data_IF_281336071505
#
_entry.id   IF_281336071505
#
_cell.length_a   1.000
_cell.length_b   1.000
_cell.length_c   1.000
_cell.angle_alpha   90.00
_cell.angle_beta   90.00
_cell.angle_gamma   90.00
#
_symmetry.space_group_name_H-M   'P 1'
#
loop_
_entity.id
_entity.type
_entity.pdbx_description
1 polymer ?
#
# COMPACT_ATOMS: atom_id res chain seq x y z
N UNK A 1 -12.94 4.57 53.66
CA UNK A 1 -13.95 4.84 52.87
C UNK A 1 -14.38 6.17 51.42
N UNK A 2 -14.02 6.88 52.35
CA UNK A 2 -13.74 8.50 51.29
C UNK A 2 -12.90 8.41 50.43
N UNK A 3 -11.59 8.30 51.30
CA UNK A 3 -10.23 8.27 50.27
C UNK A 3 -10.22 6.94 48.74
N UNK A 4 -11.09 6.15 49.03
CA UNK A 4 -11.14 5.40 47.75
C UNK A 4 -11.80 5.59 47.35
N UNK A 5 -13.02 6.59 47.35
CA UNK A 5 -14.28 7.12 46.38
C UNK A 5 -13.28 8.43 45.52
N UNK A 6 -12.35 9.05 46.20
CA UNK A 6 -11.56 10.45 45.53
C UNK A 6 -10.70 9.41 45.14
N UNK A 7 -10.23 8.99 44.89
CA UNK A 7 -9.19 7.85 44.02
C UNK A 7 -9.73 7.51 43.05
N UNK A 8 -11.21 6.86 43.40
CA UNK A 8 -11.95 6.04 42.46
C UNK A 8 -12.72 7.22 41.31
N UNK A 9 -12.73 8.39 41.34
CA UNK A 9 -13.18 9.51 41.17
C UNK A 9 -12.47 10.36 40.26
N UNK A 10 -11.25 10.20 40.79
CA UNK A 10 -10.39 10.90 39.95
C UNK A 10 -9.56 10.00 38.83
N UNK A 11 -9.39 8.93 38.88
CA UNK A 11 -9.14 8.20 37.98
C UNK A 11 -10.39 7.81 36.75
N UNK A 12 -11.57 7.87 37.15
CA UNK A 12 -12.71 7.65 35.97
C UNK A 12 -12.77 9.31 35.42
N UNK A 13 -12.36 10.35 35.96
CA UNK A 13 -12.24 11.69 35.37
C UNK A 13 -10.90 11.52 34.30
N UNK A 14 -10.21 11.21 35.17
CA UNK A 14 -8.76 10.95 33.89
C UNK A 14 -8.91 10.17 32.86
N UNK A 15 -9.77 9.19 32.95
CA UNK A 15 -10.16 8.16 31.73
C UNK A 15 -10.84 8.54 30.95
N UNK A 16 -12.03 9.35 31.54
CA UNK A 16 -13.22 10.09 30.17
C UNK A 16 -12.76 11.20 29.61
N UNK A 17 -11.61 11.92 30.04
CA UNK A 17 -10.47 12.82 29.10
C UNK A 17 -10.68 11.96 27.31
N UNK A 18 -10.36 11.13 27.21
CA UNK A 18 -10.22 10.04 25.83
C UNK A 18 -11.22 9.77 25.04
N UNK A 19 -12.51 10.41 25.29
CA UNK A 19 -13.73 10.45 24.55
C UNK A 19 -14.16 11.32 23.97
N UNK A 20 -13.15 12.72 24.39
CA UNK A 20 -14.30 13.75 23.19
C UNK A 20 -13.00 14.39 22.68
N UNK A 21 -12.69 13.43 21.66
CA UNK A 21 -12.71 13.58 20.37
C UNK A 21 -13.61 14.66 19.91
N UNK A 22 -13.39 16.21 19.75
CA UNK A 22 -14.21 17.50 19.00
C UNK A 22 -14.92 16.47 18.02
N UNK A 23 -16.62 15.88 17.58
CA UNK A 23 -16.80 15.30 16.59
C UNK A 23 -16.24 16.13 15.33
N UNK A 24 -15.36 15.09 14.52
CA UNK A 24 -15.31 16.37 13.19
C UNK A 24 -16.48 16.37 12.20
N UNK A 25 -16.89 17.89 12.13
CA UNK A 25 -16.98 18.34 11.52
C UNK A 25 -17.42 17.39 10.35
N UNK A 26 -18.99 16.84 9.93
CA UNK A 26 -18.87 16.23 8.67
C UNK A 26 -18.51 17.05 7.54
N UNK A 27 -17.53 17.53 7.21
CA UNK A 27 -16.95 18.02 6.10
C UNK A 27 -17.22 16.70 4.60
N UNK A 28 -17.23 17.37 3.68
CA UNK A 28 -16.61 16.06 2.47
C UNK A 28 -15.22 15.97 2.35
N UNK A 29 -14.99 15.06 3.54
CA UNK A 29 -13.42 14.65 3.53
C UNK A 29 -13.00 14.61 2.32
N UNK A 30 -12.03 15.11 1.71
CA UNK A 30 -11.12 14.83 0.81
C UNK A 30 -10.59 12.88 1.83
N UNK A 31 -10.47 11.93 0.75
CA UNK A 31 -9.49 10.77 1.54
C UNK A 31 -7.82 10.98 1.50
N UNK A 32 -7.75 12.25 1.25
CA UNK A 32 -6.36 12.26 0.67
C UNK A 32 -5.68 13.47 1.72
N UNK A 33 -6.25 13.78 2.79
CA UNK A 33 -6.11 14.72 4.09
C UNK A 33 -5.49 15.96 3.48
N UNK A 34 -5.74 16.60 2.35
CA UNK A 34 -5.38 17.90 2.17
C UNK A 34 -6.60 18.39 1.93
N UNK A 35 -8.04 18.25 1.87
CA UNK A 35 -9.31 18.62 1.45
C UNK A 35 -9.55 18.91 0.27
N UNK A 36 -10.61 18.19 -0.60
CA UNK A 36 -10.96 18.29 -1.68
C UNK A 36 -12.36 19.18 -1.73
N UNK A 37 -12.46 19.98 -2.77
CA UNK A 37 -13.71 20.87 -2.89
C UNK A 37 -14.93 19.59 -3.53
N UNK A 38 -16.08 19.54 -2.70
CA UNK A 38 -16.63 18.44 -3.13
C UNK A 38 -17.92 19.21 -4.18
N UNK A 39 -17.98 20.07 -4.58
CA UNK A 39 -18.44 21.14 -5.89
C UNK A 39 -17.56 20.93 -6.72
N UNK A 40 -16.24 20.97 -6.71
CA UNK A 40 -15.88 21.12 -8.19
C UNK A 40 -15.78 19.60 -9.46
N UNK A 41 -16.46 20.44 -10.16
CA UNK A 41 -16.24 19.45 -11.34
C UNK A 41 -14.95 18.78 -11.73
N UNK A 42 -15.51 17.49 -11.51
CA UNK A 42 -14.43 16.45 -11.82
C UNK A 42 -13.91 16.79 -13.08
N UNK A 43 -12.65 17.47 -12.64
CA UNK A 43 -11.71 17.87 -13.70
C UNK A 43 -11.10 15.89 -13.82
N UNK A 44 -11.83 15.92 -15.30
CA UNK A 44 -11.23 14.60 -15.64
C UNK A 44 -10.21 14.65 -16.59
N UNK A 45 -8.96 14.96 -15.90
CA UNK A 45 -7.99 15.05 -16.56
C UNK A 45 -8.03 13.04 -17.12
N UNK A 46 -8.56 12.79 -17.99
CA UNK A 46 -8.73 11.54 -18.95
C UNK A 46 -7.19 11.48 -19.21
N UNK A 47 -6.30 11.04 -18.66
CA UNK A 47 -5.20 10.50 -18.96
C UNK A 47 -5.69 9.53 -19.60
N UNK A 48 -6.31 9.02 -20.89
CA UNK A 48 -6.63 7.80 -21.00
C UNK A 48 -4.92 7.11 -20.92
N UNK A 49 -5.92 6.15 -19.81
CA UNK A 49 -5.33 5.16 -20.05
C UNK A 49 -4.90 4.33 -21.69
N UNK A 50 -3.52 4.50 -21.87
CA UNK A 50 -3.21 3.82 -22.70
C UNK A 50 -3.33 2.59 -22.32
N UNK A 51 -4.43 1.66 -23.03
CA UNK A 51 -4.69 0.38 -22.71
C UNK A 51 -3.60 -0.17 -23.49
N UNK A 52 -2.38 -0.31 -23.01
CA UNK A 52 -0.96 -1.31 -23.84
C UNK A 52 -1.68 -2.49 -23.95
N UNK A 53 -1.36 -3.01 -25.01
CA UNK A 53 -1.75 -4.22 -25.21
C UNK A 53 -1.26 -5.40 -24.30
N UNK A 54 -2.61 -6.06 -24.00
CA UNK A 54 -1.91 -7.11 -22.77
C UNK A 54 -1.03 -7.71 -22.53
N UNK A 55 0.17 -7.00 -22.33
CA UNK A 55 1.43 -7.43 -22.01
C UNK A 55 1.02 -9.00 -21.86
N UNK A 56 1.72 -10.31 -22.75
CA UNK A 56 1.65 -11.62 -22.59
C UNK A 56 2.28 -11.87 -20.75
N UNK A 57 1.70 -12.66 -20.17
CA UNK A 57 1.91 -13.09 -18.69
C UNK A 57 3.20 -14.02 -18.77
N UNK A 58 4.30 -13.20 -18.23
CA UNK A 58 5.09 -13.84 -18.22
C UNK A 58 5.29 -15.15 -17.33
N UNK A 59 4.24 -15.46 -16.54
CA UNK A 59 4.07 -16.44 -15.61
C UNK A 59 3.32 -17.75 -16.22
N UNK A 60 2.85 -17.67 -17.63
CA UNK A 60 2.01 -19.05 -17.38
C UNK A 60 2.53 -19.97 -18.29
N UNK A 61 4.03 -19.86 -18.39
CA UNK A 61 4.97 -21.47 -18.54
C UNK A 61 5.39 -22.02 -17.22
N UNK A 62 5.23 -21.00 -15.93
CA UNK A 62 5.58 -21.63 -14.68
C UNK A 62 4.43 -22.14 -13.77
N UNK A 63 3.37 -21.35 -14.16
CA UNK A 63 1.60 -21.79 -13.40
C UNK A 63 1.73 -23.43 -14.56
N UNK A 64 1.73 -23.77 -15.94
CA UNK A 64 1.91 -24.92 -16.00
C UNK A 64 2.90 -26.11 -15.51
N UNK A 65 3.85 -25.61 -15.14
CA UNK A 65 5.38 -26.70 -14.30
C UNK A 65 4.50 -26.74 -12.75
N UNK A 66 4.12 -25.69 -12.01
CA UNK A 66 3.56 -25.78 -10.97
C UNK A 66 2.15 -26.55 -11.08
N UNK A 67 1.89 -26.72 -12.25
CA UNK A 67 0.54 -27.52 -12.15
C UNK A 67 0.45 -29.25 -11.77
N UNK A 68 2.19 -29.28 -12.52
CA UNK A 68 2.62 -30.79 -12.43
C UNK A 68 2.86 -31.26 -11.29
N UNK A 69 3.75 -30.55 -10.38
CA UNK A 69 4.44 -30.53 -9.28
C UNK A 69 3.42 -31.17 -8.68
N UNK A 70 4.25 -31.67 -7.24
CA UNK A 70 3.70 -32.33 -6.06
C UNK A 70 3.11 -30.81 -4.99
N UNK A 71 2.01 -30.91 -4.62
CA UNK A 71 1.74 -29.71 -3.68
C UNK A 71 2.11 -29.73 -2.32
N UNK A 72 2.93 -28.44 -2.44
CA UNK A 72 3.89 -27.91 -1.27
C UNK A 72 5.12 -28.71 -0.84
N UNK A 73 5.13 -29.27 -1.94
CA UNK A 73 6.99 -30.30 -2.05
C UNK A 73 8.10 -28.58 -2.03
N UNK A 74 9.21 -29.04 -2.08
CA UNK A 74 10.12 -28.15 -1.71
C UNK A 74 10.72 -27.15 -3.72
N UNK A 75 10.19 -28.23 -4.32
CA UNK A 75 10.26 -27.94 -6.15
C UNK A 75 8.97 -26.96 -6.24
N UNK A 76 7.84 -27.48 -5.82
CA UNK A 76 6.58 -26.12 -5.93
C UNK A 76 6.52 -25.20 -4.91
N UNK A 77 7.43 -25.14 -4.28
CA UNK A 77 7.52 -23.82 -3.53
C UNK A 77 8.79 -23.04 -4.33
N UNK A 78 9.68 -23.49 -4.47
CA UNK A 78 10.67 -22.85 -5.87
C UNK A 78 9.74 -22.23 -6.97
N UNK A 79 9.07 -22.80 -7.44
CA UNK A 79 8.26 -22.16 -8.61
C UNK A 79 7.24 -21.19 -8.12
N UNK A 80 6.89 -21.21 -7.24
CA UNK A 80 5.00 -20.49 -6.27
C UNK A 80 6.47 -18.95 -5.78
N UNK A 81 7.19 -18.90 -5.43
CA UNK A 81 7.74 -18.02 -4.64
C UNK A 81 8.80 -17.14 -6.48
N UNK A 82 8.99 -17.87 -7.13
CA UNK A 82 9.45 -17.33 -8.82
C UNK A 82 8.15 -16.41 -9.74
N UNK A 83 6.65 -17.39 -9.42
CA UNK A 83 5.47 -16.59 -9.43
C UNK A 83 5.39 -15.19 -9.10
N UNK A 84 5.08 -15.58 -7.37
CA UNK A 84 4.78 -14.21 -7.10
C UNK A 84 6.15 -13.10 -6.98
N UNK A 85 7.61 -13.58 -6.76
CA UNK A 85 8.03 -12.55 -7.27
C UNK A 85 7.98 -11.55 -8.31
N UNK A 86 7.65 -12.21 -9.52
CA UNK A 86 7.56 -11.75 -11.35
C UNK A 86 6.24 -10.80 -10.79
N UNK A 87 5.03 -11.37 -10.05
CA UNK A 87 3.86 -10.37 -9.49
C UNK A 87 4.51 -9.37 -9.27
N UNK A 88 5.21 -9.53 -8.20
CA UNK A 88 5.19 -8.16 -7.33
C UNK A 88 5.86 -7.02 -8.16
N UNK A 89 6.74 -7.52 -8.98
CA UNK A 89 7.81 -6.52 -9.80
C UNK A 89 6.90 -5.87 -10.53
N UNK A 90 5.84 -6.48 -11.41
CA UNK A 90 4.84 -6.01 -12.16
C UNK A 90 3.62 -5.15 -11.24
N UNK A 91 3.43 -5.68 -10.37
CA UNK A 91 2.40 -4.74 -9.21
C UNK A 91 3.24 -3.48 -8.76
N UNK A 92 4.85 -3.52 -8.75
CA UNK A 92 5.51 -2.15 -8.35
C UNK A 92 5.65 -1.64 -9.71
N UNK A 93 5.76 -2.14 -11.06
CA UNK A 93 5.90 -1.24 -12.00
C UNK A 93 4.55 -0.34 -12.10
N UNK A 94 3.17 -0.90 -11.92
CA UNK A 94 1.95 -0.47 -11.99
C UNK A 94 1.41 0.55 -10.76
N UNK A 95 2.38 0.18 -9.80
CA UNK A 95 2.26 1.46 -8.69
C UNK A 95 2.97 2.22 -8.46
N UNK A 96 3.62 2.50 -9.56
CA UNK A 96 4.51 4.18 -10.00
C UNK A 96 3.19 5.37 -9.83
N UNK A 97 3.56 6.15 -9.08
CA UNK A 97 2.80 7.14 -8.93
C UNK A 97 3.16 8.01 -9.27
N UNK A 98 4.47 8.35 -8.76
CA UNK A 98 5.64 9.74 -8.68
C UNK A 98 7.41 8.90 -8.74
N UNK A 99 7.38 9.01 -10.73
CA UNK A 99 8.50 8.33 -10.83
C UNK A 99 9.76 8.92 -10.74
N UNK A 100 9.53 10.15 -10.10
CA UNK A 100 10.80 10.97 -9.73
C UNK A 100 11.30 10.38 -8.28
N UNK A 101 10.04 10.15 -7.66
CA UNK A 101 10.32 9.47 -6.20
C UNK A 101 10.29 8.37 -5.51
N UNK A 102 10.48 7.39 -6.59
CA UNK A 102 11.26 6.24 -6.40
C UNK A 102 12.64 5.80 -6.82
N UNK A 103 13.17 5.56 -5.97
CA UNK A 103 14.87 5.27 -6.06
C UNK A 103 15.25 3.88 -6.94
N UNK A 104 15.59 5.31 -8.39
CA UNK A 104 16.25 4.13 -9.20
C UNK A 104 17.22 2.97 -8.67
N UNK A 105 16.84 2.01 -9.40
CA UNK A 105 17.74 0.78 -9.11
C UNK A 105 19.41 1.22 -9.58
N UNK A 106 20.22 0.79 -8.59
CA UNK A 106 21.61 1.59 -9.07
C UNK A 106 21.73 0.86 -10.15
N UNK A 107 22.00 1.82 -11.15
CA UNK A 107 22.56 1.46 -12.72
C UNK A 107 24.09 0.94 -12.50
N UNK A 108 24.60 -0.50 -13.45
CA UNK A 108 25.51 -1.13 -12.76
C UNK A 108 27.11 -0.50 -12.87
N UNK A 109 26.56 0.46 -12.93
CA UNK A 109 28.04 1.65 -14.09
C UNK A 109 28.05 2.54 -13.04
N UNK A 110 28.14 2.43 -11.63
CA UNK A 110 28.46 3.48 -10.75
C UNK A 110 29.37 2.95 -9.70
N UNK A 111 30.80 3.04 -9.89
CA UNK A 111 31.60 2.99 -8.78
C UNK A 111 31.73 3.96 -8.47
N UNK A 112 31.76 4.95 -7.97
CA UNK A 112 31.71 6.33 -7.37
C UNK A 112 32.93 6.18 -5.80
N UNK A 113 33.95 6.05 -6.62
CA UNK A 113 35.15 6.48 -5.29
C UNK A 113 34.52 7.57 -5.24
N UNK A 114 34.03 7.96 -3.68
CA UNK A 114 33.95 8.96 -3.23
C UNK A 114 35.56 9.88 -2.65
N UNK A 115 35.68 11.38 -3.07
CA UNK A 115 36.91 11.71 -2.48
C UNK A 115 36.56 12.75 -1.32
#
# INVERSE_FOLDING_TARGET
>A
MARHILVLLSFCAALAGCASAPAAERRPIAWDGLGQDPNRPAVTKRHAASHAAPESDPNVERQRVLATLRPYSDAWWAVEDEIEAENDRQLGSKLVICRGCVAQPPGADVTGSIR
#
